data_IF_366373787805
#
_entry.id   IF_366373787805
#
_cell.length_a   1.000
_cell.length_b   1.000
_cell.length_c   1.000
_cell.angle_alpha   90.00
_cell.angle_beta   90.00
_cell.angle_gamma   90.00
#
_symmetry.space_group_name_H-M   'P 1'
#
loop_
_entity.id
_entity.type
_entity.pdbx_description
1 polymer ?
#
# COMPACT_ATOMS: atom_id res chain seq x y z
N UNK A 1 25.82 15.31 12.67
CA UNK A 1 24.35 15.23 11.57
C UNK A 1 23.36 14.75 12.42
N UNK A 2 21.95 15.38 11.97
CA UNK A 2 20.58 15.72 12.75
C UNK A 2 19.78 14.32 11.61
N UNK A 3 19.27 13.46 12.36
CA UNK A 3 18.27 12.50 12.02
C UNK A 3 16.88 12.88 12.42
N UNK A 4 15.75 13.08 11.59
CA UNK A 4 14.43 13.38 11.47
C UNK A 4 13.59 12.05 11.17
N UNK A 5 13.08 11.77 11.90
CA UNK A 5 12.18 10.20 12.05
C UNK A 5 10.79 10.70 12.06
N UNK A 6 10.08 9.77 11.20
CA UNK A 6 8.37 10.02 11.56
C UNK A 6 7.70 9.57 12.65
N UNK A 7 8.36 8.44 13.42
CA UNK A 7 7.80 7.78 15.04
C UNK A 7 9.20 7.76 15.71
N UNK A 8 8.81 7.35 17.05
CA UNK A 8 9.56 7.25 18.11
C UNK A 8 9.93 6.03 17.97
N UNK A 9 9.35 5.11 17.65
CA UNK A 9 9.85 3.85 17.15
C UNK A 9 10.49 3.76 16.10
N UNK A 10 10.88 4.33 15.29
CA UNK A 10 11.99 4.20 14.08
C UNK A 10 13.21 5.37 14.47
N UNK A 11 13.28 6.36 15.42
CA UNK A 11 14.17 6.74 16.14
C UNK A 11 14.93 6.01 17.25
N UNK A 12 13.92 5.44 17.81
CA UNK A 12 14.75 3.65 18.70
C UNK A 12 15.34 2.85 17.95
N UNK A 13 15.16 2.68 16.87
CA UNK A 13 15.71 2.08 15.96
C UNK A 13 17.16 2.44 15.01
N UNK A 14 16.97 3.75 14.95
CA UNK A 14 17.95 4.27 15.08
C UNK A 14 19.15 4.52 15.52
N UNK A 15 18.74 4.50 17.12
CA UNK A 15 19.73 4.89 17.93
C UNK A 15 20.46 3.95 18.71
N UNK A 16 19.77 2.60 18.38
CA UNK A 16 20.18 1.41 18.42
C UNK A 16 21.28 0.48 17.33
N UNK A 17 21.07 1.26 16.14
CA UNK A 17 21.63 1.14 15.13
C UNK A 17 23.13 1.78 15.52
N UNK A 18 22.73 2.90 15.91
CA UNK A 18 24.05 3.95 15.90
C UNK A 18 24.85 4.52 17.26
N UNK A 19 24.74 3.40 18.36
CA UNK A 19 24.99 3.38 19.92
C UNK A 19 24.60 4.48 20.35
N UNK A 20 23.32 5.19 20.10
CA UNK A 20 22.82 6.34 20.57
C UNK A 20 22.00 6.03 21.62
N UNK A 21 22.03 7.00 22.54
CA UNK A 21 21.18 6.72 24.24
C UNK A 21 20.44 8.12 23.96
N UNK A 22 19.47 7.78 24.70
CA UNK A 22 18.09 8.72 24.74
C UNK A 22 18.63 10.17 25.88
N UNK A 23 18.56 10.92 25.74
CA UNK A 23 18.55 12.24 26.78
C UNK A 23 17.32 12.97 27.02
N UNK A 24 17.23 12.93 28.33
CA UNK A 24 15.53 12.91 28.36
C UNK A 24 15.62 14.53 28.74
N UNK A 25 16.97 15.04 28.82
CA UNK A 25 16.39 16.45 28.53
C UNK A 25 16.39 17.57 27.68
N UNK A 26 16.66 16.70 26.50
CA UNK A 26 16.40 17.39 25.38
C UNK A 26 15.63 16.43 24.53
N UNK A 27 14.51 15.47 24.92
CA UNK A 27 13.94 14.42 24.46
C UNK A 27 14.40 14.01 23.12
N UNK A 28 15.47 13.77 23.02
CA UNK A 28 15.95 13.53 21.56
C UNK A 28 17.15 12.23 22.13
N UNK A 29 17.87 11.31 20.83
CA UNK A 29 18.70 10.84 21.07
C UNK A 29 19.76 11.31 20.52
N UNK A 30 21.33 11.03 21.21
CA UNK A 30 22.31 11.31 21.24
C UNK A 30 23.36 10.27 20.70
N UNK A 31 24.59 10.54 19.82
CA UNK A 31 25.96 9.45 20.11
C UNK A 31 26.72 9.77 21.31
N UNK A 32 27.45 9.20 21.85
CA UNK A 32 28.59 9.42 22.85
C UNK A 32 29.30 10.64 22.44
N UNK A 33 29.71 10.56 21.01
CA UNK A 33 30.38 11.94 20.96
C UNK A 33 30.10 13.53 20.37
N UNK A 34 28.65 13.35 20.65
CA UNK A 34 27.13 14.38 19.88
C UNK A 34 27.10 14.65 19.15
N UNK A 35 28.07 14.29 18.00
CA UNK A 35 28.00 13.89 16.27
C UNK A 35 27.20 13.71 16.12
N UNK A 36 26.21 12.76 15.98
CA UNK A 36 24.91 12.70 15.56
C UNK A 36 23.42 12.94 16.71
N UNK A 37 22.72 13.40 16.69
CA UNK A 37 21.44 13.88 17.19
C UNK A 37 20.17 13.38 16.60
N UNK A 38 19.33 12.47 17.03
CA UNK A 38 18.28 12.17 16.51
C UNK A 38 16.88 12.23 16.85
N UNK A 39 16.07 12.95 16.22
CA UNK A 39 14.49 13.87 16.02
C UNK A 39 13.55 12.90 16.06
N UNK A 40 12.52 12.77 16.57
CA UNK A 40 11.18 12.49 15.98
C UNK A 40 9.98 12.95 15.75
N UNK A 41 9.50 13.01 14.79
CA UNK A 41 7.93 13.30 14.84
C UNK A 41 7.08 12.67 15.44
N UNK A 42 5.60 12.54 15.46
CA UNK A 42 4.43 11.54 15.98
C UNK A 42 3.47 11.73 15.02
N UNK A 43 4.06 11.18 13.71
CA UNK A 43 2.85 11.59 11.92
C UNK A 43 3.14 13.32 11.80
N UNK A 44 1.66 13.88 11.62
CA UNK A 44 1.96 15.00 11.10
C UNK A 44 2.27 16.42 12.20
N UNK A 45 3.19 17.31 12.58
CA UNK A 45 2.84 18.03 13.59
C UNK A 45 2.55 19.20 12.91
N UNK A 46 2.24 19.69 11.66
CA UNK A 46 1.23 20.74 11.35
C UNK A 46 -0.19 20.56 10.55
N UNK A 47 -0.64 21.63 10.78
CA UNK A 47 -2.03 21.43 10.19
C UNK A 47 -2.29 22.52 9.18
N UNK A 48 -2.83 22.43 7.85
CA UNK A 48 -3.10 24.00 7.14
C UNK A 48 -3.98 24.62 7.64
N UNK A 49 -3.84 25.88 7.90
CA UNK A 49 -4.44 27.18 8.56
C UNK A 49 -6.06 26.74 8.50
N UNK A 50 -6.77 27.14 9.82
CA UNK A 50 -8.21 27.27 9.32
C UNK A 50 -8.99 28.50 7.80
N UNK A 51 -9.93 28.13 7.33
CA UNK A 51 -10.65 29.39 6.67
C UNK A 51 -10.46 30.52 7.09
N UNK A 52 -10.66 31.31 8.93
CA UNK A 52 -10.72 32.57 9.28
C UNK A 52 -9.40 32.77 9.16
N UNK A 53 -8.06 32.19 9.22
CA UNK A 53 -7.10 32.95 9.54
C UNK A 53 -6.91 33.47 8.01
N UNK A 54 -7.10 33.35 6.74
CA UNK A 54 -6.75 33.81 5.47
C UNK A 54 -8.08 34.99 5.01
N UNK A 55 -8.99 35.06 5.37
CA UNK A 55 -10.20 36.45 5.39
C UNK A 55 -10.87 35.73 6.67
N UNK A 56 -11.33 36.93 7.46
CA UNK A 56 -12.21 37.08 8.60
C UNK A 56 -13.63 36.34 8.58
N UNK A 57 -14.32 37.07 7.39
CA UNK A 57 -15.65 36.54 6.83
C UNK A 57 -15.92 35.10 6.62
N UNK A 58 -14.67 34.20 6.52
CA UNK A 58 -14.72 32.64 6.31
C UNK A 58 -15.40 32.33 7.91
N UNK A 59 -15.43 33.44 9.05
CA UNK A 59 -15.67 32.60 10.25
C UNK A 59 -17.21 32.08 9.95
N UNK A 60 -17.53 32.59 9.25
CA UNK A 60 -19.45 32.36 8.63
C UNK A 60 -19.33 31.27 7.70
N UNK A 61 -20.03 30.29 7.59
CA UNK A 61 -19.80 28.82 7.11
C UNK A 61 -20.96 29.44 5.51
N UNK A 62 -21.47 30.10 5.79
CA UNK A 62 -22.25 30.56 4.47
C UNK A 62 -21.63 31.41 3.21
N UNK A 63 -19.97 31.46 3.61
CA UNK A 63 -18.67 32.62 2.82
C UNK A 63 -17.89 31.58 1.89
N UNK A 64 -18.30 31.16 0.94
CA UNK A 64 -17.71 30.22 -0.07
C UNK A 64 -17.78 30.95 -1.54
N UNK A 65 -16.44 30.52 -2.74
CA UNK A 65 -15.99 29.68 -2.32
C UNK A 65 -14.39 29.91 -1.43
N UNK A 66 -13.68 29.16 -0.67
CA UNK A 66 -12.90 29.25 0.07
C UNK A 66 -11.15 28.78 -0.60
N UNK A 67 -10.75 29.55 -1.26
CA UNK A 67 -9.59 29.09 -1.97
C UNK A 67 -8.69 30.26 -1.72
N UNK A 68 -7.55 30.03 -0.97
CA UNK A 68 -6.58 30.69 -0.55
C UNK A 68 -5.70 30.83 -1.40
N UNK A 69 -5.21 31.78 -1.77
CA UNK A 69 -3.77 32.14 -2.84
C UNK A 69 -2.34 31.79 -2.58
N UNK A 70 -2.08 31.37 -1.34
CA UNK A 70 -1.00 30.65 -0.39
C UNK A 70 -1.48 29.82 0.69
N UNK A 71 -1.08 28.66 0.86
CA UNK A 71 -1.65 28.09 1.96
C UNK A 71 0.15 28.10 3.22
N UNK A 72 -1.38 28.20 4.38
CA UNK A 72 -0.35 28.75 5.47
C UNK A 72 -0.75 27.28 6.44
N UNK A 73 0.37 27.08 7.75
CA UNK A 73 0.37 25.94 7.99
C UNK A 73 0.12 26.48 9.76
N UNK A 74 -0.15 25.62 10.59
CA UNK A 74 -0.14 25.98 12.03
C UNK A 74 0.13 24.74 12.60
N UNK A 75 0.66 25.11 13.83
CA UNK A 75 1.31 23.64 14.49
C UNK A 75 0.18 22.58 15.12
N UNK A 76 -0.26 21.91 15.18
CA UNK A 76 -1.14 20.71 15.85
C UNK A 76 -0.68 21.23 17.67
N UNK A 77 -2.12 21.44 17.83
CA UNK A 77 -2.12 21.89 19.28
C UNK A 77 -1.34 20.84 20.16
N UNK A 78 -2.04 19.44 19.84
CA UNK A 78 -1.39 18.01 20.29
C UNK A 78 -0.47 17.84 20.41
N UNK A 79 0.44 18.33 19.15
CA UNK A 79 1.60 17.72 19.32
C UNK A 79 2.75 18.77 19.29
N UNK A 80 2.44 20.03 19.70
CA UNK A 80 3.30 21.21 20.21
C UNK A 80 4.44 21.41 20.76
N UNK A 81 4.60 20.25 21.51
CA UNK A 81 6.18 20.30 22.33
C UNK A 81 6.84 19.36 21.45
N UNK A 82 6.46 18.32 20.99
CA UNK A 82 7.17 17.79 19.50
C UNK A 82 7.66 18.62 19.01
N UNK A 83 6.33 19.29 18.24
CA UNK A 83 7.22 20.48 16.81
C UNK A 83 8.08 21.10 17.48
N UNK A 84 7.99 21.94 18.57
CA UNK A 84 8.79 23.17 19.16
C UNK A 84 10.18 22.32 19.52
N UNK A 85 10.25 21.08 19.77
CA UNK A 85 11.63 20.30 20.13
C UNK A 85 12.16 20.08 18.89
N UNK A 86 11.56 19.97 17.47
CA UNK A 86 12.16 19.27 16.22
C UNK A 86 12.50 20.68 15.82
N UNK A 87 11.73 21.43 15.55
CA UNK A 87 12.03 22.97 15.08
C UNK A 87 13.59 23.23 15.45
N UNK A 88 13.14 23.35 17.14
CA UNK A 88 14.70 23.57 17.83
C UNK A 88 15.89 22.95 17.36
N UNK A 89 15.70 21.71 17.02
CA UNK A 89 17.18 20.94 16.46
C UNK A 89 17.13 21.28 15.61
N UNK A 90 16.21 21.26 14.52
CA UNK A 90 16.45 21.56 13.21
C UNK A 90 17.49 22.95 12.57
N UNK A 91 16.75 24.20 13.71
CA UNK A 91 17.44 25.26 14.14
C UNK A 91 19.28 25.20 14.54
N UNK A 92 19.09 24.02 15.06
CA UNK A 92 20.71 24.31 16.08
C UNK A 92 21.32 23.63 14.64
N UNK A 93 21.08 22.67 14.06
CA UNK A 93 21.93 21.67 13.03
C UNK A 93 21.48 22.57 11.38
N UNK A 94 21.29 24.01 11.60
CA UNK A 94 21.15 24.30 10.31
C UNK A 94 22.45 24.28 9.52
N UNK A 95 23.64 24.30 9.71
CA UNK A 95 24.90 24.29 9.11
C UNK A 95 25.08 22.96 8.74
N UNK A 96 25.15 21.55 9.70
CA UNK A 96 25.18 20.42 9.51
C UNK A 96 24.42 19.64 8.38
N UNK A 97 24.65 18.37 8.27
CA UNK A 97 24.09 17.20 7.43
C UNK A 97 22.90 16.99 8.63
N UNK A 98 21.63 17.32 7.55
CA UNK A 98 20.71 16.77 8.31
C UNK A 98 19.98 15.44 7.08
N UNK A 99 19.37 14.75 7.66
CA UNK A 99 18.91 13.16 6.93
C UNK A 99 17.39 13.29 7.20
N UNK A 100 16.69 13.63 6.12
CA UNK A 100 15.35 12.73 6.29
C UNK A 100 15.01 11.03 6.50
N UNK A 101 14.78 10.52 7.65
CA UNK A 101 14.61 9.46 7.79
C UNK A 101 13.12 9.56 8.16
N UNK A 102 12.19 9.83 7.85
CA UNK A 102 10.72 9.46 7.49
C UNK A 102 10.27 8.13 6.71
N UNK A 103 8.86 7.75 6.89
CA UNK A 103 8.66 6.41 6.01
C UNK A 103 8.74 7.01 4.49
N UNK A 104 9.53 6.01 3.73
CA UNK A 104 9.87 6.27 2.19
C UNK A 104 8.46 6.55 1.39
N UNK A 105 7.30 7.29 1.51
CA UNK A 105 6.28 7.60 1.05
C UNK A 105 6.07 9.29 0.87
N UNK A 106 4.96 9.45 0.17
CA UNK A 106 4.26 10.58 0.07
C UNK A 106 3.87 11.42 1.40
N UNK A 107 3.75 10.66 2.46
CA UNK A 107 2.83 11.25 3.34
C UNK A 107 4.68 11.53 4.29
N UNK A 108 5.40 10.69 4.68
CA UNK A 108 6.94 10.62 5.26
C UNK A 108 7.52 12.32 4.61
N UNK A 109 7.47 12.03 3.90
CA UNK A 109 8.14 13.25 2.67
C UNK A 109 8.01 15.00 3.35
N UNK A 110 5.92 14.54 3.07
CA UNK A 110 5.59 15.96 3.35
C UNK A 110 6.01 16.32 4.89
N UNK A 111 5.80 15.37 6.07
CA UNK A 111 6.23 15.52 7.20
C UNK A 111 7.54 16.13 7.77
N UNK A 112 8.67 15.75 6.95
CA UNK A 112 9.86 16.36 7.17
C UNK A 112 9.95 17.41 6.46
N UNK A 113 9.27 17.68 5.28
CA UNK A 113 9.29 19.14 4.56
C UNK A 113 9.12 19.91 5.50
N UNK A 114 7.40 19.63 6.10
CA UNK A 114 6.71 20.98 7.13
C UNK A 114 7.95 20.82 8.16
N UNK A 115 8.67 20.58 8.77
CA UNK A 115 9.27 20.71 9.83
C UNK A 115 10.53 21.46 9.58
N UNK A 116 11.11 21.53 7.74
CA UNK A 116 12.11 22.39 7.47
C UNK A 116 11.83 23.64 7.11
N UNK A 117 10.08 23.64 6.72
CA UNK A 117 9.79 24.75 6.29
C UNK A 117 9.11 25.71 7.64
N UNK A 118 8.89 25.40 8.64
CA UNK A 118 9.06 25.44 9.78
C UNK A 118 9.81 26.41 10.65
N UNK A 119 11.01 25.57 10.48
CA UNK A 119 12.36 26.06 10.92
C UNK A 119 12.61 26.79 10.02
N UNK A 120 12.01 27.56 8.86
CA UNK A 120 13.03 28.46 8.08
C UNK A 120 14.32 28.07 7.46
N UNK A 121 14.39 26.72 7.48
CA UNK A 121 15.59 26.65 6.48
C UNK A 121 15.80 26.57 4.58
N UNK A 122 16.80 27.68 4.61
CA UNK A 122 16.77 27.71 3.07
C UNK A 122 17.91 27.18 2.05
N UNK A 123 18.98 26.60 2.53
CA UNK A 123 19.40 25.83 2.24
C UNK A 123 19.60 24.27 2.04
N UNK A 124 19.12 24.03 1.15
CA UNK A 124 18.92 22.11 1.21
C UNK A 124 19.99 21.43 0.68
N UNK A 125 21.30 22.17 0.30
CA UNK A 125 22.34 21.27 0.19
C UNK A 125 22.75 20.10 0.94
N UNK A 126 22.49 20.33 1.99
CA UNK A 126 23.30 19.34 2.93
C UNK A 126 21.88 18.43 3.32
N UNK A 127 21.04 18.11 2.94
CA UNK A 127 19.82 17.31 3.08
C UNK A 127 19.69 16.27 2.20
N UNK A 128 20.21 15.21 2.76
CA UNK A 128 20.16 14.12 2.60
C UNK A 128 18.78 13.15 2.80
N UNK A 129 18.40 12.33 1.97
CA UNK A 129 16.61 11.71 2.15
C UNK A 129 17.50 10.05 2.36
N UNK A 130 16.98 9.52 3.27
CA UNK A 130 17.35 7.84 3.97
C UNK A 130 15.71 7.62 3.07
N UNK A 131 15.94 6.18 2.35
CA UNK A 131 15.09 6.02 1.24
C UNK A 131 15.03 4.35 1.23
N UNK A 132 14.47 3.64 2.05
CA UNK A 132 14.42 1.91 1.80
C UNK A 132 12.97 1.47 1.62
N UNK A 133 12.83 0.85 1.58
CA UNK A 133 11.28 -0.09 1.41
C UNK A 133 11.55 -1.59 2.38
N UNK A 134 12.43 -1.79 2.93
CA UNK A 134 12.96 -3.06 3.66
C UNK A 134 12.66 -2.63 5.42
N UNK A 135 12.47 -3.73 6.11
CA UNK A 135 12.51 -3.38 7.33
C UNK A 135 13.22 -3.03 8.32
N UNK A 136 13.30 -1.85 9.00
CA UNK A 136 14.75 -1.04 9.41
C UNK A 136 15.28 -2.20 10.64
N UNK A 137 16.54 -2.82 10.12
CA UNK A 137 17.54 -3.75 11.05
C UNK A 137 18.65 -2.77 11.13
N UNK A 138 19.76 -3.14 12.07
CA UNK A 138 20.26 -2.17 11.86
C UNK A 138 21.36 -2.15 11.02
N UNK A 139 21.80 -3.18 10.08
CA UNK A 139 22.37 -3.57 8.74
C UNK A 139 21.85 -2.76 7.78
N UNK A 140 20.37 -2.86 7.55
CA UNK A 140 19.34 -1.49 6.85
C UNK A 140 20.06 -0.46 7.15
N UNK A 141 19.79 0.00 8.18
CA UNK A 141 20.02 1.40 8.35
C UNK A 141 21.22 2.07 8.11
N UNK A 142 22.31 1.37 8.21
CA UNK A 142 23.83 1.65 8.57
C UNK A 142 23.94 1.36 6.57
N UNK A 143 23.38 0.44 6.12
CA UNK A 143 23.29 0.91 4.76
C UNK A 143 22.92 2.00 4.07
N UNK A 144 21.82 2.22 4.41
CA UNK A 144 20.25 3.13 4.04
C UNK A 144 21.03 4.65 4.23
N UNK A 145 21.58 4.83 5.23
CA UNK A 145 22.37 6.11 5.60
C UNK A 145 23.48 6.22 4.87
N UNK A 146 24.33 5.09 4.33
CA UNK A 146 25.47 5.53 3.49
C UNK A 146 25.16 5.45 1.87
N UNK A 147 24.28 4.58 1.81
CA UNK A 147 23.22 5.38 0.38
C UNK A 147 22.26 6.74 0.29
N UNK A 148 22.51 7.18 1.28
CA UNK A 148 21.49 8.68 1.54
C UNK A 148 21.54 9.24 0.24
N UNK A 149 20.22 9.70 -0.57
CA UNK A 149 20.32 10.60 -1.61
C UNK A 149 20.21 11.92 -1.51
N UNK A 150 21.12 13.38 -2.09
CA UNK A 150 20.85 14.07 -1.58
C UNK A 150 18.75 14.50 -1.83
N UNK A 151 18.27 15.46 -1.06
CA UNK A 151 16.40 15.08 -0.80
C UNK A 151 15.68 16.03 -1.92
N UNK A 152 16.60 17.07 -2.57
CA UNK A 152 15.74 17.33 -4.07
C UNK A 152 15.76 15.97 -4.95
N UNK A 153 16.23 14.63 -5.51
CA UNK A 153 15.87 13.97 -5.96
C UNK A 153 14.72 13.74 -4.99
N UNK A 154 13.89 14.03 -4.04
CA UNK A 154 12.57 13.88 -4.00
C UNK A 154 11.30 14.97 -4.08
N UNK A 155 11.73 15.93 -4.54
CA UNK A 155 10.85 16.71 -4.55
C UNK A 155 9.12 16.77 -5.29
N UNK A 156 9.64 15.75 -6.69
CA UNK A 156 8.08 15.35 -6.71
C UNK A 156 7.38 14.80 -5.99
N UNK A 157 7.80 13.98 -4.78
CA UNK A 157 7.25 13.11 -4.02
C UNK A 157 6.50 13.98 -3.03
N UNK A 158 7.22 15.08 -2.64
CA UNK A 158 6.83 16.28 -1.58
C UNK A 158 5.93 17.33 -2.10
N UNK A 159 5.89 17.29 -3.83
CA UNK A 159 4.94 18.58 -4.45
C UNK A 159 3.94 17.51 -4.62
N UNK A 160 3.90 16.44 -5.09
CA UNK A 160 2.60 15.08 -4.96
C UNK A 160 2.09 15.23 -3.44
N UNK A 161 2.28 14.70 -2.66
CA UNK A 161 2.24 15.17 -1.11
C UNK A 161 1.63 16.24 -0.80
N UNK A 162 2.12 17.30 -0.90
CA UNK A 162 1.31 19.10 -0.81
C UNK A 162 0.16 19.25 -1.75
N UNK A 163 0.18 18.71 -2.77
CA UNK A 163 -1.02 18.74 -3.91
C UNK A 163 -2.19 18.03 -3.02
N UNK A 164 -1.87 17.00 -2.68
CA UNK A 164 -2.55 16.04 -2.23
C UNK A 164 -3.19 16.72 -0.70
N UNK A 165 -2.61 17.46 -0.15
CA UNK A 165 -2.72 17.96 1.32
C UNK A 165 -3.64 18.85 0.96
N UNK A 166 -3.34 19.94 0.34
CA UNK A 166 -3.97 21.14 -0.18
C UNK A 166 -5.43 20.97 -1.08
N UNK A 167 -5.39 19.43 -1.99
CA UNK A 167 -6.53 19.07 -2.38
C UNK A 167 -7.95 18.77 -1.71
N UNK A 168 -7.14 17.87 -0.68
CA UNK A 168 -8.32 17.30 0.72
C UNK A 168 -8.30 18.22 1.44
N UNK A 169 -7.71 19.60 1.63
CA UNK A 169 -8.31 20.74 2.59
C UNK A 169 -9.37 21.40 1.78
N UNK A 170 -8.89 21.74 0.10
CA UNK A 170 -10.52 22.91 -0.18
C UNK A 170 -11.00 21.95 -0.72
N UNK A 171 -11.36 20.25 -0.83
CA UNK A 171 -12.70 19.95 -1.45
C UNK A 171 -13.08 19.57 0.41
N UNK A 172 -12.36 19.57 1.35
CA UNK A 172 -13.13 19.10 2.47
C UNK A 172 -13.95 20.94 3.29
N UNK A 173 -12.83 21.38 3.22
CA UNK A 173 -13.60 22.85 3.64
C UNK A 173 -14.95 23.60 2.84
N UNK A 174 -14.68 23.57 1.93
CA UNK A 174 -15.91 23.99 1.20
C UNK A 174 -17.04 23.12 1.03
N UNK A 175 -16.84 21.72 0.39
CA UNK A 175 -18.19 21.06 0.47
C UNK A 175 -18.74 20.47 1.53
N UNK A 176 -17.58 20.09 2.61
CA UNK A 176 -18.19 20.48 4.15
C UNK A 176 -19.51 21.72 4.46
N UNK A 177 -18.68 22.54 4.26
CA UNK A 177 -19.80 23.78 4.49
C UNK A 177 -20.68 23.78 3.77
N UNK A 178 -20.75 23.56 2.76
CA UNK A 178 -21.72 23.69 1.54
C UNK A 178 -22.93 22.72 1.80
N UNK A 179 -22.85 21.47 2.08
CA UNK A 179 -23.66 20.45 2.77
C UNK A 179 -24.45 20.64 3.96
N UNK A 180 -23.30 21.46 4.50
CA UNK A 180 -24.13 21.40 6.14
C UNK A 180 -25.11 22.92 5.94
N UNK A 181 -24.82 24.18 5.15
CA UNK A 181 -25.30 24.89 4.41
C UNK A 181 -27.08 24.60 3.98
N UNK A 182 -26.85 23.65 3.04
CA UNK A 182 -27.77 23.73 2.45
C UNK A 182 -29.02 22.17 2.87
N UNK A 183 -28.19 21.51 4.16
CA UNK A 183 -29.39 20.28 4.92
C UNK A 183 -29.73 21.01 6.33
N UNK A 184 -29.13 21.83 6.71
CA UNK A 184 -29.08 22.50 8.57
C UNK A 184 -28.74 21.71 9.07
N UNK A 185 -28.10 20.84 8.91
CA UNK A 185 -27.28 19.48 9.97
C UNK A 185 -25.77 19.33 9.37
N UNK A 186 -25.04 19.11 10.27
CA UNK A 186 -23.30 18.82 9.99
C UNK A 186 -23.04 17.62 9.21
N UNK A 187 -22.98 18.23 7.86
CA UNK A 187 -22.28 16.93 6.93
C UNK A 187 -21.04 16.47 6.03
N UNK A 188 -20.27 16.45 6.64
CA UNK A 188 -18.81 15.90 6.05
C UNK A 188 -18.74 15.60 4.95
N UNK A 189 -17.76 16.51 4.15
CA UNK A 189 -17.68 15.53 2.60
C UNK A 189 -15.99 16.01 3.06
N UNK A 190 -15.60 14.65 1.68
CA UNK A 190 -13.95 14.66 1.15
C UNK A 190 -14.10 14.21 0.10
N UNK A 191 -13.13 13.98 -0.40
CA UNK A 191 -12.54 13.71 -1.68
C UNK A 191 -12.62 11.94 -1.80
N UNK A 192 -11.90 11.60 -0.76
CA UNK A 192 -12.41 9.81 -0.82
C UNK A 192 -13.91 9.65 -0.17
N UNK A 193 -13.81 9.52 0.69
CA UNK A 193 -14.97 9.70 1.83
C UNK A 193 -16.29 9.67 0.71
N UNK A 194 -16.46 11.09 0.23
CA UNK A 194 -17.91 11.08 -0.44
C UNK A 194 -18.16 9.92 -1.58
N UNK A 195 -16.75 9.87 -2.20
CA UNK A 195 -16.61 9.27 -3.70
C UNK A 195 -17.14 7.75 -2.87
N UNK A 196 -16.19 7.16 -2.08
CA UNK A 196 -16.98 5.55 -1.66
C UNK A 196 -18.37 6.07 -1.64
N UNK A 197 -18.83 6.68 -0.21
CA UNK A 197 -20.16 6.69 0.27
C UNK A 197 -21.29 6.43 -1.37
N UNK A 198 -20.64 7.55 -2.38
CA UNK A 198 -21.60 7.51 -3.41
C UNK A 198 -21.79 6.16 -3.76
N UNK A 199 -20.56 5.37 -4.24
CA UNK A 199 -20.56 4.59 -4.66
C UNK A 199 -21.23 3.02 -3.94
N UNK A 200 -21.52 3.28 -2.89
CA UNK A 200 -22.32 2.55 -1.80
C UNK A 200 -23.41 2.86 -2.23
N UNK A 201 -24.07 3.47 -2.13
CA UNK A 201 -25.39 3.85 -2.42
C UNK A 201 -25.87 3.91 -3.59
N UNK A 202 -24.90 3.91 -4.25
CA UNK A 202 -25.21 3.62 -5.88
C UNK A 202 -25.68 2.28 -5.91
N UNK A 203 -24.19 0.96 -5.23
CA UNK A 203 -24.82 -0.26 -5.03
C UNK A 203 -26.04 -0.53 -4.14
N UNK A 204 -26.34 0.05 -3.60
CA UNK A 204 -28.07 -0.28 -2.71
C UNK A 204 -29.00 -0.11 -3.18
N UNK A 205 -29.02 0.85 -4.33
CA UNK A 205 -29.91 1.51 -4.90
C UNK A 205 -30.24 0.23 -6.02
N UNK A 206 -28.98 -0.18 -6.98
CA UNK A 206 -29.17 -1.08 -7.72
C UNK A 206 -29.16 -2.62 -7.18
N UNK A 207 -29.51 -2.66 -6.11
CA UNK A 207 -29.99 -4.00 -5.46
C UNK A 207 -31.29 -4.03 -4.69
N UNK A 208 -31.63 -2.75 -4.62
CA UNK A 208 -33.30 -2.19 -4.27
C UNK A 208 -33.94 -2.59 -5.29
N UNK A 209 -33.87 -2.01 -6.76
CA UNK A 209 -34.01 -2.02 -7.56
C UNK A 209 -34.02 -3.14 -8.72
N UNK A 210 -33.25 -4.12 -8.16
CA UNK A 210 -33.25 -5.55 -8.75
C UNK A 210 -34.42 -5.95 -9.42
N UNK A 211 -34.08 -6.09 -10.39
CA UNK A 211 -35.65 -7.23 -10.65
C UNK A 211 -35.18 -8.63 -11.40
N UNK A 212 -35.47 -9.61 -11.18
CA UNK A 212 -35.31 -10.69 -11.46
C UNK A 212 -35.71 -11.19 -13.21
N UNK A 213 -34.72 -11.29 -13.64
CA UNK A 213 -35.21 -11.57 -14.75
C UNK A 213 -35.24 -13.48 -15.26
N UNK A 214 -36.29 -14.00 -15.58
CA UNK A 214 -35.88 -15.74 -16.24
C UNK A 214 -34.88 -15.39 -17.72
N UNK A 215 -33.89 -16.04 -17.78
CA UNK A 215 -33.34 -16.51 -18.45
C UNK A 215 -33.39 -17.91 -18.74
N UNK A 216 -33.12 -18.59 -20.27
CA UNK A 216 -33.00 -20.08 -20.25
C UNK A 216 -31.53 -20.33 -21.16
N UNK A 217 -31.47 -21.70 -20.51
CA UNK A 217 -30.00 -22.16 -21.38
C UNK A 217 -30.51 -23.47 -21.69
N UNK A 218 -29.65 -23.87 -23.24
CA UNK A 218 -30.21 -25.59 -23.70
C UNK A 218 -29.06 -26.14 -23.95
N UNK A 219 -29.30 -27.07 -23.06
CA UNK A 219 -28.50 -28.36 -22.97
C UNK A 219 -28.51 -29.34 -24.00
N UNK A 220 -27.57 -29.82 -24.71
CA UNK A 220 -28.03 -31.20 -24.91
C UNK A 220 -27.47 -32.34 -25.00
N UNK A 221 -27.73 -33.77 -24.18
CA UNK A 221 -26.98 -34.79 -23.66
C UNK A 221 -26.47 -35.77 -24.72
N UNK A 222 -25.34 -35.91 -25.23
CA UNK A 222 -25.36 -36.25 -26.49
C UNK A 222 -24.56 -38.01 -26.09
N UNK A 223 -24.07 -39.11 -26.76
CA UNK A 223 -23.75 -40.75 -26.45
C UNK A 223 -23.46 -41.18 -27.56
N UNK A 224 -22.04 -41.53 -27.43
CA UNK A 224 -21.41 -42.08 -28.99
C UNK A 224 -21.81 -43.66 -28.90
N UNK A 225 -21.71 -44.63 -29.81
CA UNK A 225 -21.32 -45.95 -30.03
C UNK A 225 -21.21 -46.87 -28.80
N UNK A 226 -20.04 -46.42 -28.22
CA UNK A 226 -19.48 -46.54 -27.55
C UNK A 226 -19.29 -46.68 -25.26
N UNK A 227 -20.64 -45.71 -25.75
CA UNK A 227 -20.92 -45.04 -23.96
C UNK A 227 -20.80 -44.24 -23.61
N UNK A 228 -20.37 -43.20 -24.62
CA UNK A 228 -19.33 -42.08 -23.92
C UNK A 228 -20.23 -40.98 -23.95
N UNK A 229 -20.46 -40.53 -23.16
CA UNK A 229 -21.36 -39.72 -22.84
C UNK A 229 -20.66 -37.84 -22.68
N UNK A 230 -21.15 -36.41 -23.19
CA UNK A 230 -20.86 -35.45 -23.31
C UNK A 230 -22.41 -34.56 -23.18
N UNK A 231 -21.93 -33.30 -22.68
CA UNK A 231 -22.99 -32.42 -22.72
C UNK A 231 -22.65 -31.36 -23.12
N UNK A 232 -23.43 -30.93 -24.27
CA UNK A 232 -22.78 -29.29 -24.69
C UNK A 232 -24.08 -28.83 -24.53
N UNK A 233 -23.54 -27.10 -24.72
CA UNK A 233 -24.56 -26.27 -24.62
C UNK A 233 -24.90 -25.60 -25.77
N UNK A 234 -26.12 -24.87 -26.11
CA UNK A 234 -26.23 -24.51 -27.28
C UNK A 234 -26.10 -22.98 -27.14
N UNK A 235 -25.32 -22.45 -28.59
CA UNK A 235 -24.96 -21.67 -28.51
C UNK A 235 -25.07 -20.62 -29.67
N UNK A 236 -26.09 -19.63 -30.37
CA UNK A 236 -26.63 -18.93 -31.19
C UNK A 236 -25.58 -18.39 -32.13
N UNK A 237 -25.79 -17.64 -33.26
CA UNK A 237 -24.74 -17.47 -34.10
C UNK A 237 -23.91 -16.36 -33.68
N UNK A 238 -24.10 -15.77 -32.45
CA UNK A 238 -23.58 -14.76 -31.57
C UNK A 238 -22.87 -15.09 -30.94
N UNK A 239 -22.90 -16.39 -30.20
CA UNK A 239 -22.06 -17.36 -29.45
C UNK A 239 -22.65 -16.84 -27.97
N UNK A 240 -24.35 -16.32 -27.89
CA UNK A 240 -24.57 -16.44 -26.88
C UNK A 240 -25.49 -17.94 -26.39
N UNK A 241 -25.06 -17.90 -24.78
CA UNK A 241 -25.08 -19.19 -24.47
C UNK A 241 -26.80 -18.81 -23.05
N UNK A 242 -27.75 -17.78 -23.46
CA UNK A 242 -28.64 -17.34 -22.81
C UNK A 242 -29.78 -16.93 -23.31
N UNK A 243 -31.13 -17.03 -23.18
CA UNK A 243 -32.16 -16.98 -23.93
C UNK A 243 -32.92 -16.20 -22.97
N UNK A 244 -33.69 -15.23 -23.72
CA UNK A 244 -35.13 -14.77 -22.77
C UNK A 244 -36.16 -15.33 -22.74
N UNK A 245 -36.53 -16.49 -24.21
CA UNK A 245 -37.40 -17.42 -24.33
C UNK A 245 -36.59 -18.46 -24.38
N UNK A 246 -37.32 -19.69 -24.17
CA UNK A 246 -37.47 -21.58 -24.54
C UNK A 246 -37.08 -21.41 -26.18
N UNK A 247 -35.95 -22.08 -26.45
CA UNK A 247 -36.15 -22.42 -27.85
C UNK A 247 -36.86 -23.73 -27.99
N UNK A 248 -38.53 -23.55 -27.89
CA UNK A 248 -39.05 -24.74 -28.28
C UNK A 248 -38.81 -25.57 -29.37
N UNK A 249 -38.14 -25.20 -30.74
CA UNK A 249 -37.72 -25.91 -32.07
C UNK A 249 -36.29 -26.54 -31.70
N UNK A 250 -35.32 -26.38 -30.34
CA UNK A 250 -34.99 -27.45 -30.14
C UNK A 250 -34.79 -29.08 -29.44
N UNK A 251 -36.79 -28.81 -29.24
CA UNK A 251 -36.76 -29.96 -29.00
C UNK A 251 -37.12 -31.21 -29.90
N UNK A 252 -37.52 -30.78 -31.32
CA UNK A 252 -37.16 -31.73 -32.60
C UNK A 252 -36.01 -32.86 -32.65
N UNK A 253 -34.76 -31.49 -31.94
CA UNK A 253 -33.30 -32.58 -31.90
C UNK A 253 -33.10 -33.62 -31.35
N UNK A 254 -33.77 -33.74 -30.45
CA UNK A 254 -33.89 -34.92 -29.44
C UNK A 254 -34.10 -36.51 -30.63
N UNK A 255 -33.04 -37.13 -30.09
CA UNK A 255 -32.82 -38.78 -30.69
C UNK A 255 -32.21 -38.64 -32.16
N UNK A 256 -32.07 -37.08 -32.68
CA UNK A 256 -31.53 -37.14 -33.83
C UNK A 256 -29.44 -37.39 -33.91
N UNK A 257 -29.01 -37.41 -34.89
CA UNK A 257 -27.62 -37.72 -34.81
C UNK A 257 -27.46 -36.40 -34.76
N UNK A 258 -26.05 -36.21 -34.10
CA UNK A 258 -24.87 -35.03 -34.09
C UNK A 258 -23.56 -35.69 -34.80
N UNK A 259 -22.95 -34.64 -35.18
CA UNK A 259 -21.22 -34.85 -35.53
C UNK A 259 -20.67 -33.87 -35.14
N UNK A 260 -19.44 -34.17 -34.42
CA UNK A 260 -18.53 -33.53 -33.96
C UNK A 260 -17.73 -32.68 -35.10
N UNK A 261 -18.16 -31.22 -35.33
CA UNK A 261 -17.56 -30.70 -36.33
C UNK A 261 -16.02 -29.85 -36.10
N UNK A 262 -15.38 -30.01 -35.04
CA UNK A 262 -14.12 -29.50 -34.42
C UNK A 262 -14.03 -29.68 -33.17
N UNK A 263 -12.34 -30.48 -33.21
CA UNK A 263 -12.35 -30.42 -31.62
C UNK A 263 -10.74 -29.81 -31.80
N UNK A 264 -10.56 -28.67 -31.06
CA UNK A 264 -9.22 -27.93 -30.32
C UNK A 264 -8.92 -28.79 -29.04
N UNK A 265 -7.87 -28.67 -28.52
CA UNK A 265 -7.06 -28.97 -27.58
C UNK A 265 -6.14 -27.56 -27.59
N UNK A 266 -6.26 -26.84 -26.60
CA UNK A 266 -5.52 -25.71 -25.90
C UNK A 266 -4.84 -25.66 -24.97
N UNK A 267 -3.25 -26.01 -25.32
CA UNK A 267 -2.64 -25.60 -23.74
C UNK A 267 -2.85 -23.74 -23.39
N UNK A 268 -3.45 -24.45 -22.07
CA UNK A 268 -3.34 -23.10 -21.24
C UNK A 268 -2.21 -23.13 -19.74
N UNK A 269 -1.64 -21.88 -20.63
CA UNK A 269 -0.38 -21.76 -19.11
C UNK A 269 -1.07 -20.73 -18.44
N UNK A 270 -1.47 -20.99 -17.14
CA UNK A 270 -1.53 -20.31 -16.23
C UNK A 270 -0.28 -19.94 -15.38
N UNK A 271 0.12 -18.44 -14.93
CA UNK A 271 0.45 -17.58 -14.39
C UNK A 271 0.08 -17.78 -13.40
N UNK A 272 1.32 -17.71 -12.46
CA UNK A 272 1.09 -17.64 -10.77
C UNK A 272 1.10 -16.19 -10.45
N UNK A 273 -0.46 -16.26 -9.33
CA UNK A 273 -0.49 -14.73 -8.72
C UNK A 273 0.32 -14.30 -8.55
N UNK A 274 0.20 -12.12 -8.95
CA UNK A 274 1.11 -11.66 -8.73
C UNK A 274 1.90 -11.36 -7.13
N UNK A 275 2.72 -10.65 -6.27
CA UNK A 275 2.89 -10.10 -5.46
C UNK A 275 1.66 -9.56 -4.39
N UNK A 276 1.67 -9.48 -2.94
CA UNK A 276 0.49 -8.77 -2.90
C UNK A 276 1.24 -7.14 -2.88
N UNK A 277 -0.02 -6.30 -2.99
CA UNK A 277 0.01 -5.21 -2.86
C UNK A 277 -0.82 -5.21 -1.15
N UNK A 278 -1.27 -3.93 -0.55
CA UNK A 278 -1.96 -3.88 0.59
C UNK A 278 -3.48 -4.30 0.77
N UNK A 279 -3.63 -3.71 -0.58
CA UNK A 279 -5.55 -4.00 -0.73
C UNK A 279 -5.68 -5.66 -0.93
N UNK A 280 -4.87 -6.38 -1.59
CA UNK A 280 -5.15 -7.74 -2.01
C UNK A 280 -4.92 -8.72 -0.88
N UNK A 281 -3.91 -8.15 -0.46
CA UNK A 281 -3.80 -9.01 1.36
C UNK A 281 -4.88 -8.84 2.03
N UNK A 282 -5.33 -7.94 2.28
CA UNK A 282 -6.75 -6.92 2.77
C UNK A 282 -7.54 -8.19 2.46
N UNK A 283 -7.72 -7.62 1.01
CA UNK A 283 -9.12 -8.82 0.44
C UNK A 283 -8.50 -10.32 0.76
N UNK A 284 -7.46 -10.99 0.70
CA UNK A 284 -7.47 -12.53 0.85
C UNK A 284 -7.34 -12.56 2.01
N UNK A 285 -7.10 -12.16 3.19
CA UNK A 285 -7.48 -11.81 4.68
C UNK A 285 -8.65 -11.92 5.15
N UNK A 286 -9.31 -11.54 4.04
CA UNK A 286 -10.83 -11.52 4.07
C UNK A 286 -11.70 -12.24 4.35
N UNK A 287 -11.33 -13.19 2.69
CA UNK A 287 -11.67 -14.21 2.48
C UNK A 287 -11.28 -15.15 3.16
N UNK A 288 -9.86 -15.79 3.76
CA UNK A 288 -9.43 -16.61 4.12
C UNK A 288 -10.28 -16.96 5.70
N UNK A 289 -10.13 -15.66 6.92
CA UNK A 289 -9.86 -15.56 8.04
C UNK A 289 -10.98 -14.76 8.21
N UNK A 290 -11.94 -13.98 7.52
CA UNK A 290 -12.72 -12.69 7.67
C UNK A 290 -12.12 -11.55 8.46
N UNK A 291 -10.81 -11.34 8.30
CA UNK A 291 -10.27 -10.27 8.46
C UNK A 291 -10.57 -9.38 8.42
N UNK A 292 -11.14 -7.92 8.95
CA UNK A 292 -11.54 -6.46 8.41
C UNK A 292 -10.30 -5.58 7.25
N UNK A 293 -10.19 -5.20 6.75
CA UNK A 293 -9.00 -4.42 6.48
C UNK A 293 -7.88 -3.73 7.24
N UNK A 294 -8.77 -3.34 8.61
CA UNK A 294 -7.89 -2.20 9.18
C UNK A 294 -7.24 -3.83 10.55
N UNK A 295 -7.84 -4.82 10.74
CA UNK A 295 -7.56 -5.15 11.34
C UNK A 295 -6.31 -6.33 10.65
N UNK A 296 -6.52 -5.79 9.47
CA UNK A 296 -5.31 -6.91 8.57
C UNK A 296 -4.03 -5.99 8.46
N UNK A 297 -4.47 -4.36 8.24
CA UNK A 297 -3.20 -3.71 8.31
C UNK A 297 -2.62 -3.79 9.75
N UNK A 298 -3.25 -3.35 11.03
CA UNK A 298 -2.49 -3.46 12.15
C UNK A 298 -2.01 -4.60 12.60
N UNK A 299 -2.08 -6.25 11.97
CA UNK A 299 -1.22 -7.24 11.40
C UNK A 299 -0.67 -7.53 11.31
N UNK A 300 -0.61 -6.46 9.64
CA UNK A 300 0.82 -6.32 8.99
C UNK A 300 1.92 -5.57 9.36
N UNK A 301 1.27 -4.03 10.08
CA UNK A 301 2.09 -2.96 10.39
C UNK A 301 2.68 -3.67 11.82
N UNK A 302 2.09 -4.42 12.40
CA UNK A 302 3.11 -5.08 13.54
C UNK A 302 4.21 -6.12 13.23
N UNK A 303 4.00 -6.94 11.90
CA UNK A 303 4.94 -7.93 11.45
C UNK A 303 6.32 -7.28 11.02
N UNK A 304 5.71 -6.12 10.45
CA UNK A 304 6.83 -4.66 9.90
C UNK A 304 7.30 -4.25 11.07
N UNK A 305 6.89 -3.90 12.11
CA UNK A 305 7.89 -2.84 12.73
C UNK A 305 8.54 -3.11 14.19
N UNK A 306 7.90 -4.71 14.50
CA UNK A 306 8.26 -5.13 15.91
C UNK A 306 8.90 -6.38 15.03
N UNK A 307 8.38 -7.47 14.80
CA UNK A 307 9.20 -8.68 14.14
C UNK A 307 10.01 -8.49 13.22
N UNK A 308 10.06 -7.44 12.45
CA UNK A 308 10.90 -6.93 10.83
C UNK A 308 11.23 -8.61 9.88
N UNK A 309 9.73 -8.72 10.07
CA UNK A 309 9.83 -10.28 8.93
C UNK A 309 8.78 -10.02 7.83
N UNK A 310 8.51 -8.45 7.31
CA UNK A 310 7.81 -8.58 6.78
C UNK A 310 8.11 -7.04 6.07
N UNK A 311 7.95 -7.01 4.59
CA UNK A 311 8.61 -5.73 4.12
C UNK A 311 7.26 -4.13 4.57
N UNK A 312 7.50 -3.21 3.87
CA UNK A 312 6.82 -2.06 3.97
C UNK A 312 5.28 -2.30 3.81
N UNK A 313 4.25 -2.62 4.43
CA UNK A 313 3.35 -2.55 4.22
C UNK A 313 2.24 -1.86 3.51
N UNK A 314 2.37 -0.49 3.26
CA UNK A 314 1.58 0.35 2.60
C UNK A 314 2.06 0.50 1.18
N UNK A 315 1.92 -0.49 0.82
CA UNK A 315 2.78 -0.51 -0.66
C UNK A 315 1.43 -0.73 -2.16
N UNK A 316 0.99 0.17 -2.75
CA UNK A 316 0.40 -0.09 -3.70
C UNK A 316 1.00 -1.25 -4.93
N UNK A 317 2.48 -0.98 -4.83
CA UNK A 317 2.84 -2.44 -5.99
C UNK A 317 2.95 -3.81 -5.86
N UNK A 318 2.41 -4.52 -6.79
CA UNK A 318 2.75 -5.97 -6.96
C UNK A 318 4.13 -6.54 -7.45
N UNK A 319 4.95 -5.46 -7.79
CA UNK A 319 6.43 -6.46 -8.27
C UNK A 319 7.40 -5.57 -7.66
N UNK A 320 8.50 -6.22 -7.83
CA UNK A 320 10.08 -5.95 -7.33
C UNK A 320 10.74 -5.64 -8.51
N UNK A 321 11.70 -4.82 -7.57
CA UNK A 321 12.77 -4.16 -8.35
C UNK A 321 14.12 -5.46 -8.65
N UNK A 322 14.43 -4.92 -9.90
CA UNK A 322 15.93 -6.18 -10.27
C UNK A 322 16.97 -6.16 -9.49
N UNK A 323 16.31 -5.05 -8.71
CA UNK A 323 18.13 -4.87 -7.98
C UNK A 323 17.86 -5.93 -6.60
N UNK A 324 16.73 -6.44 -6.33
CA UNK A 324 16.23 -7.23 -4.93
C UNK A 324 15.93 -8.35 -4.87
N UNK A 325 16.36 -8.98 -6.30
CA UNK A 325 16.52 -10.74 -6.54
C UNK A 325 17.48 -11.13 -5.37
N UNK A 326 18.47 -10.69 -4.93
CA UNK A 326 19.64 -11.19 -4.26
C UNK A 326 18.94 -11.18 -2.50
N UNK A 327 17.84 -9.89 -2.51
CA UNK A 327 17.07 -10.19 -1.23
C UNK A 327 16.22 -11.32 -1.08
N UNK A 328 15.34 -11.58 -2.14
CA UNK A 328 14.87 -12.35 -2.34
C UNK A 328 15.43 -14.03 -2.16
N UNK A 329 16.76 -14.30 -3.25
CA UNK A 329 16.78 -15.38 -3.01
C UNK A 329 17.50 -16.13 -1.70
N UNK A 330 17.89 -14.94 -0.57
CA UNK A 330 17.97 -15.07 0.70
C UNK A 330 17.30 -14.74 1.63
N UNK A 331 15.98 -14.46 1.19
CA UNK A 331 14.38 -14.60 1.88
C UNK A 331 14.15 -16.09 1.88
N UNK A 332 14.32 -16.29 0.56
CA UNK A 332 13.61 -18.28 0.34
C UNK A 332 14.59 -18.77 0.67
N UNK A 333 16.16 -19.19 0.54
CA UNK A 333 17.09 -19.94 1.61
C UNK A 333 16.83 -19.81 3.11
N UNK A 334 16.62 -18.38 3.69
CA UNK A 334 16.38 -18.57 4.96
C UNK A 334 14.75 -19.49 5.47
N UNK A 335 13.87 -19.06 3.84
CA UNK A 335 12.34 -19.43 4.92
C UNK A 335 12.63 -20.94 4.16
N UNK A 336 13.23 -21.35 3.88
CA UNK A 336 13.41 -22.97 3.30
C UNK A 336 13.67 -23.87 4.14
N UNK A 337 15.22 -23.82 4.86
CA UNK A 337 15.04 -23.82 5.97
C UNK A 337 14.45 -24.40 7.24
N UNK A 338 13.75 -23.54 7.27
CA UNK A 338 12.64 -23.70 8.29
C UNK A 338 11.32 -24.21 7.99
N UNK A 339 10.62 -24.00 6.97
CA UNK A 339 9.61 -24.66 6.00
C UNK A 339 10.18 -25.60 5.32
N UNK A 340 10.26 -27.00 5.08
CA UNK A 340 10.96 -27.58 4.88
C UNK A 340 10.35 -28.15 3.28
N UNK A 341 8.62 -27.87 3.40
CA UNK A 341 7.43 -27.93 2.28
C UNK A 341 8.28 -27.09 1.30
N UNK A 342 8.88 -25.92 1.50
CA UNK A 342 9.10 -24.94 0.51
C UNK A 342 10.94 -25.61 -0.51
N UNK A 343 11.46 -26.36 0.40
CA UNK A 343 12.69 -26.39 -0.17
C UNK A 343 12.71 -27.37 -1.63
N UNK A 344 11.85 -27.99 -2.25
CA UNK A 344 11.81 -28.85 -2.97
C UNK A 344 10.74 -27.50 -4.35
N UNK A 345 10.54 -26.98 -4.06
CA UNK A 345 9.92 -25.57 -4.88
C UNK A 345 11.34 -24.67 -5.28
N UNK A 346 11.81 -24.39 -4.02
CA UNK A 346 12.87 -23.77 -3.93
C UNK A 346 14.45 -24.06 -5.19
N UNK A 347 14.42 -25.63 -4.70
CA UNK A 347 15.64 -25.75 -5.17
C UNK A 347 15.16 -26.16 -7.18
N UNK A 348 14.12 -26.40 -7.46
CA UNK A 348 13.88 -26.56 -8.70
C UNK A 348 13.79 -24.68 -9.53
N UNK A 349 13.53 -23.48 -8.88
CA UNK A 349 13.07 -22.23 -8.92
C UNK A 349 14.64 -22.19 -10.10
N UNK A 350 13.81 -21.08 -11.34
CA UNK A 350 14.85 -19.75 -11.65
C UNK A 350 15.11 -18.66 -11.40
N UNK A 351 16.12 -18.55 -10.72
CA UNK A 351 16.58 -17.40 -10.16
C UNK A 351 16.98 -16.52 -10.26
N UNK A 352 16.28 -16.10 -11.54
CA UNK A 352 16.72 -14.88 -13.03
C UNK A 352 15.90 -13.43 -12.37
N UNK A 353 15.88 -12.38 -12.74
CA UNK A 353 15.02 -11.27 -12.49
C UNK A 353 14.50 -11.25 -13.87
N UNK A 354 14.17 -12.39 -14.68
CA UNK A 354 13.48 -12.13 -16.42
C UNK A 354 11.87 -12.33 -16.08
N UNK A 355 11.70 -12.91 -14.83
CA UNK A 355 10.38 -12.59 -14.99
C UNK A 355 9.36 -11.51 -14.82
N UNK A 356 8.72 -10.56 -16.09
CA UNK A 356 8.63 -9.07 -15.95
C UNK A 356 6.75 -9.16 -15.28
N UNK A 357 6.53 -10.13 -15.03
CA UNK A 357 5.48 -10.15 -13.49
C UNK A 357 5.61 -10.25 -12.23
N UNK A 358 7.12 -10.18 -11.87
CA UNK A 358 7.74 -10.18 -10.61
C UNK A 358 8.17 -9.30 -10.44
N UNK A 359 9.30 -8.86 -11.34
CA UNK A 359 10.59 -8.07 -11.46
C UNK A 359 10.54 -7.00 -12.64
N UNK A 360 9.67 -5.71 -12.40
CA UNK A 360 9.39 -4.90 -12.85
C UNK A 360 9.48 -3.43 -13.16
N UNK A 361 11.11 -2.78 -12.62
CA UNK A 361 11.30 -1.47 -12.36
C UNK A 361 10.46 -0.33 -12.93
N UNK A 362 9.84 -0.65 -14.28
CA UNK A 362 8.61 0.40 -15.19
C UNK A 362 7.69 0.39 -14.05
N UNK A 363 6.88 -0.53 -13.52
CA UNK A 363 6.03 -0.50 -12.50
C UNK A 363 6.05 -0.32 -10.67
N UNK A 364 7.50 -0.06 -10.97
CA UNK A 364 7.69 -0.04 -9.30
C UNK A 364 7.31 1.57 -9.17
N UNK A 365 7.03 1.42 -7.85
CA UNK A 365 6.76 2.96 -7.31
C UNK A 365 7.73 3.36 -6.34
N UNK A 366 7.38 4.01 -4.74
CA UNK A 366 7.87 4.35 -3.88
C UNK A 366 8.53 2.87 -3.07
N UNK A 367 7.71 2.18 -3.62
CA UNK A 367 8.37 0.25 -2.49
C UNK A 367 7.96 -0.38 -3.69
N UNK A 368 8.51 -1.68 -3.25
CA UNK A 368 8.02 -2.82 -3.96
C UNK A 368 7.34 -3.31 -3.09
N UNK A 369 6.42 -4.77 -3.76
CA UNK A 369 5.22 -5.39 -2.99
C UNK A 369 5.90 -6.24 -1.35
N UNK A 370 4.59 -6.46 -0.78
CA UNK A 370 4.91 -6.68 0.36
C UNK A 370 5.43 -8.38 0.19
N UNK A 371 7.00 -8.72 0.66
CA UNK A 371 7.11 -10.26 0.70
C UNK A 371 7.78 -10.58 2.38
N UNK A 372 7.76 -11.36 2.90
CA UNK A 372 8.42 -11.69 3.71
C UNK A 372 10.26 -11.57 3.49
N UNK A 373 10.67 -11.22 4.85
CA UNK A 373 12.15 -10.94 5.19
C UNK A 373 12.62 -12.35 6.02
N UNK A 374 13.88 -12.21 5.86
CA UNK A 374 15.04 -13.07 6.41
C UNK A 374 14.41 -13.83 8.22
N UNK A 375 13.84 -12.74 8.75
CA UNK A 375 13.33 -12.75 10.49
C UNK A 375 11.94 -13.10 9.92
N UNK A 376 12.26 -14.65 11.22
CA UNK A 376 11.22 -15.43 11.23
C UNK A 376 10.14 -14.63 12.82
N UNK A 377 8.89 -14.54 12.57
CA UNK A 377 7.79 -14.35 13.72
C UNK A 377 8.24 -15.39 14.79
N UNK A 378 8.54 -15.45 15.69
CA UNK A 378 8.79 -16.71 16.62
C UNK A 378 7.29 -16.55 17.69
N UNK A 379 6.26 -17.23 18.24
CA UNK A 379 5.57 -17.77 18.98
C UNK A 379 4.00 -16.90 18.63
N UNK A 380 3.94 -16.34 17.64
CA UNK A 380 1.64 -15.99 17.37
C UNK A 380 1.26 -16.69 16.76
N UNK A 381 0.19 -17.64 17.18
CA UNK A 381 -0.77 -18.81 16.44
C UNK A 381 -1.37 -17.61 15.42
N UNK A 382 -1.86 -16.38 15.37
CA UNK A 382 -2.62 -15.64 14.70
C UNK A 382 -1.94 -14.75 13.44
N UNK A 383 -0.52 -14.48 13.41
CA UNK A 383 0.22 -13.78 12.60
C UNK A 383 0.81 -14.82 11.96
N UNK A 384 0.86 -15.79 12.38
CA UNK A 384 1.70 -17.40 11.93
C UNK A 384 0.83 -17.72 10.30
N UNK A 385 -0.41 -17.73 10.38
CA UNK A 385 -1.62 -17.90 9.32
C UNK A 385 -1.13 -16.86 8.55
N UNK A 386 -1.34 -15.84 8.55
CA UNK A 386 -0.92 -14.83 7.59
C UNK A 386 0.68 -14.29 6.78
N UNK A 387 1.61 -14.89 7.75
CA UNK A 387 3.07 -14.96 7.37
C UNK A 387 2.73 -15.89 6.41
N UNK A 388 2.73 -17.28 6.57
CA UNK A 388 2.56 -18.93 6.11
C UNK A 388 2.35 -18.18 4.77
N UNK A 389 0.70 -17.11 4.56
CA UNK A 389 0.42 -17.32 3.46
C UNK A 389 0.99 -16.17 2.58
N UNK A 390 1.88 -15.00 2.76
CA UNK A 390 3.12 -14.33 2.41
C UNK A 390 4.21 -15.40 1.96
N UNK A 391 4.38 -16.32 2.73
CA UNK A 391 5.37 -17.27 2.24
C UNK A 391 4.94 -18.56 0.82
N UNK A 392 3.69 -18.55 1.32
CA UNK A 392 3.11 -19.27 -0.16
C UNK A 392 3.22 -18.53 -1.38
N UNK A 393 2.51 -17.24 -1.57
CA UNK A 393 3.24 -17.02 -2.72
C UNK A 393 4.10 -16.18 -3.15
N UNK A 394 5.42 -16.22 -2.19
CA UNK A 394 6.76 -15.69 -2.34
C UNK A 394 7.24 -16.36 -3.01
N UNK A 395 7.43 -17.94 -2.21
CA UNK A 395 7.87 -19.36 -3.08
C UNK A 395 7.01 -19.61 -4.54
N UNK A 396 5.51 -19.74 -4.66
CA UNK A 396 4.78 -19.75 -6.12
C UNK A 396 5.81 -19.14 -7.06
N UNK A 397 6.02 -18.36 -6.90
CA UNK A 397 6.57 -17.37 -8.28
C UNK A 397 7.65 -17.71 -8.29
N UNK A 398 8.84 -18.75 -7.29
CA UNK A 398 9.77 -19.63 -8.15
C UNK A 398 9.24 -20.92 -8.53
N UNK A 399 7.98 -21.81 -8.09
CA UNK A 399 7.30 -22.82 -9.10
C UNK A 399 7.07 -22.77 -10.57
N UNK A 400 6.82 -21.91 -10.96
CA UNK A 400 6.23 -21.36 -12.13
C UNK A 400 7.11 -21.65 -13.50
N UNK A 401 8.55 -21.47 -13.25
CA UNK A 401 10.12 -21.13 -14.60
C UNK A 401 9.60 -22.63 -14.64
N UNK A 402 9.63 -24.08 -14.22
CA UNK A 402 9.82 -25.24 -14.19
C UNK A 402 8.43 -25.87 -14.70
N UNK A 403 7.27 -25.78 -14.95
CA UNK A 403 6.31 -26.22 -16.08
C UNK A 403 6.45 -25.42 -17.21
#
# INVERSE_FOLDING_TARGET
>A
MLIITEKPSVAKDFAKALACSFSASDQVYKSRDGEITIVHCVGHLFNLQQPDFYDERFKHWNQLPIIPQQFAYDVNPQTKDVAKNVIQHIKNHKNDEILIATDADREGEIIARECLLASRISDYSKIKRFWVSQALTPEVILEGIKNAKPSYQYDDFAEQGFARQKADWLVGMNFTRFMTNMSGVLLTAGRVQTAILSAINTRCENIVNFKSEKYYEHFGNFSDNNGNECIGIFLDENENTSFQNPLEKLNYLSGKRASLISNKTEEKKINPPQLYNLNDLQKEAFRLYGYSAEKTLQIVQKLYEEYKCVSYPRTPSKVMGEDNLQLCIKTAIKLSTKYIEYLGIFSKGDYSSSNKRVFDDSKLEAHHAIIPLETLPYNYRRTKYLFLDFTTIFFGIWSCSCL
#
